data_IF_773190569949
#
_entry.id   IF_773190569949
#
_cell.length_a   1.000
_cell.length_b   1.000
_cell.length_c   1.000
_cell.angle_alpha   90.00
_cell.angle_beta   90.00
_cell.angle_gamma   90.00
#
_symmetry.space_group_name_H-M   'P 1'
#
loop_
_entity.id
_entity.type
_entity.pdbx_description
1 polymer ?
#
# COMPACT_ATOMS: atom_id res chain seq x y z
N UNK A 1 46.19 9.46 -9.00
CA UNK A 1 44.80 9.69 -8.90
C UNK A 1 45.34 8.18 -8.13
N UNK A 2 44.99 8.41 -6.87
CA UNK A 2 45.06 6.88 -5.77
C UNK A 2 44.31 6.34 -5.96
N UNK A 3 44.89 4.65 -6.24
CA UNK A 3 43.46 4.01 -6.24
C UNK A 3 42.79 3.37 -5.40
N UNK A 4 42.71 4.40 -4.16
CA UNK A 4 41.18 3.99 -2.76
C UNK A 4 40.52 5.67 -3.70
N UNK A 5 40.41 6.24 -4.08
CA UNK A 5 39.25 7.15 -4.77
C UNK A 5 38.50 6.10 -6.06
N UNK A 6 38.99 4.91 -6.24
CA UNK A 6 38.24 4.65 -6.98
C UNK A 6 37.58 3.32 -6.08
N UNK A 7 37.91 2.81 -5.49
CA UNK A 7 37.57 2.15 -4.60
C UNK A 7 36.00 2.34 -3.86
N UNK A 8 36.05 3.68 -3.04
CA UNK A 8 34.97 3.60 -2.81
C UNK A 8 33.68 4.09 -3.46
N UNK A 9 33.65 4.62 -4.63
CA UNK A 9 32.28 4.33 -5.68
C UNK A 9 31.85 2.79 -5.75
N UNK A 10 33.27 1.95 -5.60
CA UNK A 10 32.68 0.54 -6.53
C UNK A 10 32.10 -0.47 -5.41
N UNK A 11 32.76 0.15 -3.82
CA UNK A 11 32.12 -0.48 -2.84
C UNK A 11 30.66 0.11 -2.63
N UNK A 12 30.44 1.52 -2.80
CA UNK A 12 29.21 2.00 -2.62
C UNK A 12 27.64 1.47 -3.56
N UNK A 13 28.63 1.40 -4.92
CA UNK A 13 27.39 0.64 -5.84
C UNK A 13 27.11 -1.01 -5.33
N UNK A 14 28.09 -1.62 -5.01
CA UNK A 14 28.19 -2.79 -4.60
C UNK A 14 27.37 -3.12 -3.46
N UNK A 15 27.76 -2.36 -2.39
CA UNK A 15 26.30 -2.25 -0.99
C UNK A 15 25.54 -2.20 -1.62
N UNK A 16 24.93 -0.71 -2.27
CA UNK A 16 23.48 -0.58 -2.22
C UNK A 16 22.81 -1.64 -2.99
N UNK A 17 23.32 -2.05 -3.94
CA UNK A 17 22.83 -3.36 -5.07
C UNK A 17 22.80 -4.49 -3.91
N UNK A 18 23.76 -4.89 -3.33
CA UNK A 18 24.17 -6.13 -2.12
C UNK A 18 22.61 -5.84 -0.85
N UNK A 19 22.54 -5.10 -0.41
CA UNK A 19 21.72 -4.35 0.51
C UNK A 19 19.84 -4.25 0.12
N UNK A 20 19.51 -4.03 -1.71
CA UNK A 20 18.17 -4.53 -2.20
C UNK A 20 18.51 -5.92 -2.06
N UNK A 21 19.11 -6.90 -2.93
CA UNK A 21 19.03 -8.02 -2.92
C UNK A 21 18.61 -8.24 -1.40
N UNK A 22 19.09 -8.56 -0.62
CA UNK A 22 18.96 -8.76 0.64
C UNK A 22 17.72 -8.71 1.11
N UNK A 23 17.72 -7.64 1.38
CA UNK A 23 16.02 -7.08 1.72
C UNK A 23 15.19 -7.37 0.80
N UNK A 24 15.16 -7.83 -0.05
CA UNK A 24 14.26 -8.41 -0.96
C UNK A 24 14.15 -10.08 -0.88
N UNK A 25 14.86 -10.71 -0.78
CA UNK A 25 15.55 -11.90 -0.01
C UNK A 25 15.26 -12.10 1.43
N UNK A 26 15.39 -11.40 2.35
CA UNK A 26 14.46 -11.49 3.63
C UNK A 26 13.35 -11.16 3.67
N UNK A 27 12.52 -10.41 2.85
CA UNK A 27 11.11 -10.43 2.64
C UNK A 27 10.30 -11.56 2.10
N UNK A 28 10.96 -12.12 0.83
CA UNK A 28 9.93 -12.93 0.81
C UNK A 28 10.30 -14.44 1.56
N UNK A 29 11.82 -14.31 2.18
CA UNK A 29 12.06 -15.73 2.81
C UNK A 29 10.76 -15.71 4.25
N UNK A 30 11.24 -14.45 5.01
CA UNK A 30 9.68 -14.38 5.65
C UNK A 30 8.53 -14.93 5.14
N UNK A 31 7.92 -14.48 4.15
CA UNK A 31 6.51 -14.70 3.60
C UNK A 31 6.78 -16.59 3.93
N UNK A 32 7.80 -17.48 3.19
CA UNK A 32 7.78 -18.86 3.27
C UNK A 32 7.99 -19.56 4.25
N UNK A 33 8.46 -18.83 5.90
CA UNK A 33 8.55 -19.38 7.03
C UNK A 33 6.99 -19.53 7.39
N UNK A 34 6.22 -18.38 7.39
CA UNK A 34 5.01 -18.04 7.92
C UNK A 34 4.22 -19.25 7.12
N UNK A 35 4.19 -19.25 6.07
CA UNK A 35 3.59 -20.46 5.45
C UNK A 35 3.31 -21.89 5.77
N UNK A 36 5.08 -22.04 6.01
CA UNK A 36 5.32 -23.18 6.40
C UNK A 36 4.85 -23.91 8.10
N UNK A 37 5.25 -22.75 8.70
CA UNK A 37 4.67 -22.60 10.23
C UNK A 37 3.32 -23.50 9.52
N UNK A 38 2.37 -22.27 9.45
CA UNK A 38 0.62 -22.94 8.79
C UNK A 38 0.99 -24.31 8.55
N UNK A 39 1.32 -24.94 7.53
CA UNK A 39 1.50 -26.41 7.66
C UNK A 39 1.43 -27.53 8.52
N UNK A 40 2.81 -26.99 9.45
CA UNK A 40 3.26 -28.01 9.92
C UNK A 40 2.38 -28.31 11.10
N UNK A 41 1.54 -27.43 11.97
CA UNK A 41 0.58 -26.92 12.69
C UNK A 41 -0.63 -27.58 12.54
N UNK A 42 -0.83 -28.33 11.29
CA UNK A 42 -2.48 -28.38 11.03
C UNK A 42 -3.41 -27.41 11.12
N UNK A 43 -3.34 -26.70 11.39
CA UNK A 43 -4.26 -25.19 11.23
C UNK A 43 -4.84 -25.20 9.74
N UNK A 44 -6.23 -25.45 9.72
CA UNK A 44 -6.80 -25.17 8.55
C UNK A 44 -6.50 -23.98 7.59
N UNK A 45 -6.08 -24.42 6.46
CA UNK A 45 -5.28 -23.45 5.58
C UNK A 45 -6.58 -22.03 4.83
N UNK A 46 -7.69 -22.38 5.17
CA UNK A 46 -9.04 -21.50 5.19
C UNK A 46 -9.41 -20.49 5.57
N UNK A 47 -8.97 -19.85 6.51
CA UNK A 47 -8.71 -18.95 7.40
C UNK A 47 -7.99 -17.91 6.66
N UNK A 48 -6.58 -18.18 5.69
CA UNK A 48 -6.17 -17.56 5.09
C UNK A 48 -6.24 -16.79 3.77
N UNK A 49 -7.16 -18.04 2.66
CA UNK A 49 -7.35 -17.63 1.18
C UNK A 49 -7.85 -16.61 1.09
N UNK A 50 -9.13 -16.47 1.29
CA UNK A 50 -10.22 -15.90 0.50
C UNK A 50 -10.55 -14.14 1.04
N UNK A 51 -10.59 -13.63 2.22
CA UNK A 51 -11.21 -12.43 2.65
C UNK A 51 -10.25 -11.24 2.03
N UNK A 52 -8.85 -11.19 2.26
CA UNK A 52 -7.76 -10.13 1.92
C UNK A 52 -7.84 -9.88 0.73
N UNK A 53 -7.46 -10.57 0.29
CA UNK A 53 -7.70 -9.92 -1.79
C UNK A 53 -8.73 -9.49 -1.88
N UNK A 54 -9.77 -9.21 -2.13
CA UNK A 54 -11.19 -8.56 -2.41
C UNK A 54 -11.15 -7.53 -1.61
N UNK A 55 -11.14 -7.29 -0.31
CA UNK A 55 -10.86 -5.88 0.22
C UNK A 55 -9.88 -5.13 -0.39
N UNK A 56 -8.58 -5.26 -0.12
CA UNK A 56 -7.45 -4.92 -0.61
C UNK A 56 -7.66 -4.63 -2.50
N UNK A 57 -8.33 -5.06 -2.43
CA UNK A 57 -8.64 -4.60 -4.72
C UNK A 57 -9.55 -3.14 -4.41
N UNK A 58 -10.70 -3.37 -3.52
CA UNK A 58 -11.67 -2.34 -3.06
C UNK A 58 -10.94 -1.57 -2.24
N UNK A 59 -10.08 -1.40 -1.41
CA UNK A 59 -9.47 -0.59 -1.30
C UNK A 59 -8.74 0.63 -1.78
N UNK A 60 -7.82 0.10 -3.00
CA UNK A 60 -7.27 0.48 -4.21
C UNK A 60 -8.19 1.03 -5.05
N UNK A 61 -9.56 0.78 -5.60
CA UNK A 61 -10.13 1.16 -6.31
C UNK A 61 -10.85 2.43 -5.78
N UNK A 62 -11.67 2.18 -4.36
CA UNK A 62 -12.22 3.53 -4.11
C UNK A 62 -11.08 4.90 -3.49
N UNK A 63 -9.92 4.53 -3.36
CA UNK A 63 -9.08 5.77 -3.22
C UNK A 63 -8.51 6.35 -4.66
N UNK A 64 -8.50 5.19 -5.80
CA UNK A 64 -7.60 5.85 -7.05
C UNK A 64 -9.17 6.47 -7.83
N UNK A 65 -10.84 6.28 -7.26
CA UNK A 65 -11.78 7.07 -7.84
C UNK A 65 -11.88 8.34 -7.02
N UNK A 66 -11.85 8.43 -6.01
CA UNK A 66 -11.50 9.82 -5.00
C UNK A 66 -10.08 10.41 -5.53
N UNK A 67 -9.11 9.64 -6.08
CA UNK A 67 -7.97 10.56 -6.27
C UNK A 67 -8.27 11.35 -7.60
N UNK A 68 -9.03 10.29 -8.06
CA UNK A 68 -9.38 11.11 -9.90
C UNK A 68 -10.34 12.11 -9.23
N UNK A 69 -11.23 12.13 -9.22
CA UNK A 69 -11.98 13.10 -9.02
C UNK A 69 -11.30 14.26 -8.13
N UNK A 70 -10.57 14.20 -6.79
CA UNK A 70 -9.73 15.34 -6.74
C UNK A 70 -9.16 15.97 -7.42
N UNK A 71 -8.26 14.98 -8.43
CA UNK A 71 -7.30 15.45 -9.50
C UNK A 71 -8.39 16.44 -10.46
N UNK A 72 -9.39 16.47 -11.07
CA UNK A 72 -10.71 16.93 -11.66
C UNK A 72 -11.02 18.23 -10.94
N UNK A 73 -11.13 18.22 -9.59
CA UNK A 73 -11.79 19.61 -8.70
C UNK A 73 -10.40 20.39 -8.63
N UNK A 74 -9.23 19.80 -8.26
CA UNK A 74 -7.62 21.00 -8.26
C UNK A 74 -7.90 21.23 -9.38
N UNK A 75 -7.76 20.94 -10.48
CA UNK A 75 -8.13 21.78 -12.26
C UNK A 75 -9.08 22.74 -11.92
N UNK A 76 -10.60 22.79 -11.56
CA UNK A 76 -10.90 23.26 -11.36
C UNK A 76 -10.49 24.86 -10.34
N UNK A 77 -10.13 24.34 -9.77
CA UNK A 77 -9.70 25.67 -8.28
C UNK A 77 -8.34 26.39 -9.28
N UNK A 78 -7.45 25.52 -9.65
CA UNK A 78 -6.30 26.19 -10.56
C UNK A 78 -6.72 27.05 -11.67
N UNK A 79 -7.64 27.05 -12.06
CA UNK A 79 -8.07 28.06 -12.90
C UNK A 79 -9.13 28.87 -11.99
N UNK A 80 -9.11 29.24 -10.88
CA UNK A 80 -10.04 29.84 -9.61
C UNK A 80 -8.84 30.89 -8.92
N UNK A 81 -7.76 30.61 -9.69
CA UNK A 81 -6.39 31.44 -9.10
C UNK A 81 -5.73 30.84 -7.67
N UNK A 82 -6.18 29.93 -7.13
CA UNK A 82 -5.01 28.77 -6.74
C UNK A 82 -4.07 28.79 -7.02
N UNK A 83 -2.48 28.48 -6.51
CA UNK A 83 -1.86 28.07 -7.02
C UNK A 83 -1.72 26.61 -7.32
N UNK A 84 -1.76 26.36 -8.69
CA UNK A 84 -1.75 24.48 -8.96
C UNK A 84 -1.21 23.47 -7.83
N UNK A 85 -0.14 23.71 -7.40
CA UNK A 85 0.38 22.69 -7.05
C UNK A 85 0.01 22.65 -5.72
N UNK A 86 -0.63 23.84 -5.16
CA UNK A 86 -1.16 24.07 -3.77
C UNK A 86 -2.54 23.20 -3.79
N UNK A 87 -2.96 23.29 -4.56
CA UNK A 87 -4.71 22.93 -5.10
C UNK A 87 -4.67 21.30 -5.42
N UNK A 88 -3.56 21.63 -6.23
CA UNK A 88 -3.40 19.59 -6.88
C UNK A 88 -3.16 18.64 -5.39
N UNK A 89 -2.33 19.61 -4.53
CA UNK A 89 -1.54 18.52 -3.32
C UNK A 89 -2.62 18.69 -2.13
N UNK A 90 -3.32 19.65 -2.17
CA UNK A 90 -4.64 19.70 -0.96
C UNK A 90 -5.47 18.94 -1.17
N UNK A 91 -6.16 18.83 -2.42
CA UNK A 91 -7.53 17.85 -3.01
C UNK A 91 -6.59 16.80 -3.09
N UNK A 92 -6.13 16.02 -3.84
CA UNK A 92 -5.72 14.77 -3.27
C UNK A 92 -5.51 13.93 -2.64
N UNK A 93 -4.75 14.78 -1.95
CA UNK A 93 -5.07 14.15 -0.16
C UNK A 93 -6.13 14.40 0.65
N UNK A 94 -7.27 15.19 0.48
CA UNK A 94 -8.06 15.44 0.80
C UNK A 94 -9.18 14.44 0.80
N UNK A 95 -9.31 14.32 -0.66
CA UNK A 95 -10.22 12.99 -1.49
C UNK A 95 -9.60 11.62 -1.22
N UNK A 96 -8.48 11.85 -1.00
CA UNK A 96 -7.65 10.38 -1.15
C UNK A 96 -7.59 9.72 0.43
N UNK A 97 -8.04 10.82 1.13
CA UNK A 97 -7.63 10.19 2.56
C UNK A 97 -9.40 10.15 2.96
N UNK A 98 -10.87 10.70 2.21
CA UNK A 98 -11.46 10.56 2.53
C UNK A 98 -12.29 9.63 1.90
N UNK A 99 -11.72 8.82 0.75
CA UNK A 99 -11.77 7.69 -0.02
C UNK A 99 -11.42 6.65 1.22
N UNK A 100 -10.28 6.73 1.64
CA UNK A 100 -9.55 5.43 2.59
C UNK A 100 -10.77 5.36 3.80
N UNK A 101 -10.80 6.48 4.66
CA UNK A 101 -11.89 6.92 6.02
C UNK A 101 -13.34 5.85 5.32
N UNK A 102 -14.03 6.30 4.17
CA UNK A 102 -15.24 5.52 3.77
C UNK A 102 -15.11 4.12 3.79
N UNK A 103 -14.01 4.30 2.86
CA UNK A 103 -13.69 2.42 3.47
C UNK A 103 -13.44 1.58 4.34
N UNK A 104 -13.10 2.21 5.24
CA UNK A 104 -13.30 1.28 6.86
C UNK A 104 -14.25 1.44 7.00
N UNK A 105 -15.63 3.06 7.31
CA UNK A 105 -16.83 2.58 7.50
C UNK A 105 -17.64 1.41 7.04
N UNK A 106 -17.41 1.06 5.40
CA UNK A 106 -18.00 0.29 4.88
C UNK A 106 -17.47 -1.25 4.96
N UNK A 107 -16.14 -1.40 5.84
CA UNK A 107 -15.69 -2.33 6.14
C UNK A 107 -16.64 -2.87 7.28
N UNK A 108 -16.07 -1.77 8.39
CA UNK A 108 -17.30 -2.15 9.39
C UNK A 108 -18.69 -2.54 9.50
N UNK A 109 -19.41 -1.57 8.73
CA UNK A 109 -20.54 -2.34 8.76
C UNK A 109 -21.01 -3.87 8.13
N UNK A 110 -20.15 -3.98 6.94
CA UNK A 110 -19.97 -5.36 6.61
C UNK A 110 -19.69 -6.81 7.68
N UNK A 111 -18.65 -6.52 8.49
CA UNK A 111 -18.31 -6.95 9.35
C UNK A 111 -19.76 -7.04 10.68
N UNK A 112 -20.30 -6.30 11.02
CA UNK A 112 -21.00 -6.52 12.10
C UNK A 112 -22.87 -6.95 10.69
N UNK A 113 -22.82 -7.18 10.25
CA UNK A 113 -23.54 -7.68 9.78
C UNK A 113 -23.66 -8.80 9.40
N UNK A 114 -22.29 -9.19 9.36
CA UNK A 114 -21.73 -11.12 8.92
C UNK A 114 -22.14 -11.49 10.81
N UNK A 115 -21.94 -10.94 11.56
CA UNK A 115 -21.69 -11.67 12.98
C UNK A 115 -22.86 -11.95 13.34
N UNK A 116 -24.19 -10.90 12.55
CA UNK A 116 -26.02 -11.30 13.29
C UNK A 116 -26.33 -11.84 12.46
N UNK A 117 -25.67 -12.55 11.46
CA UNK A 117 -26.10 -14.18 10.98
C UNK A 117 -26.16 -15.22 11.21
N UNK A 118 -24.40 -14.82 11.84
CA UNK A 118 -24.00 -16.16 12.42
C UNK A 118 -24.38 -16.47 13.92
N UNK A 119 -25.58 -15.66 14.52
CA UNK A 119 -26.03 -16.15 15.65
C UNK A 119 -27.87 -16.67 15.59
#
# INVERSE_FOLDING_TARGET
>A
MSGIEVLIPILAVAGFWGAIILFVYMFFSSRHRERMALIDNRMDAKIFSRESNRENSLKIGIVAIMSGIGVFIAYLLDKSGLPGVVAYFMVILIFSGAGLVGFYYLIKEKEEKREEIEV
#
